data_IF_657239157176
#
_entry.id   IF_657239157176
#
_cell.length_a   1.000
_cell.length_b   1.000
_cell.length_c   1.000
_cell.angle_alpha   90.00
_cell.angle_beta   90.00
_cell.angle_gamma   90.00
#
_symmetry.space_group_name_H-M   'P 1'
#
loop_
_entity.id
_entity.type
_entity.pdbx_description
1 polymer ?
#
# COMPACT_ATOMS: atom_id res chain seq x y z
N UNK A 1 8.35 -35.67 9.82
CA UNK A 1 8.79 -37.01 10.74
C UNK A 1 10.34 -37.30 10.29
N UNK A 2 11.16 -37.54 11.11
CA UNK A 2 12.28 -38.40 10.32
C UNK A 2 11.80 -39.56 9.57
N UNK A 3 12.96 -39.49 8.57
CA UNK A 3 12.98 -41.39 7.42
C UNK A 3 14.21 -40.93 6.86
N UNK A 4 14.48 -41.60 7.14
CA UNK A 4 16.02 -42.17 5.47
C UNK A 4 15.14 -42.03 4.18
N UNK A 5 16.19 -41.44 3.13
CA UNK A 5 15.63 -40.55 2.18
C UNK A 5 17.09 -40.78 1.20
N UNK A 6 17.06 -41.31 -0.14
CA UNK A 6 17.52 -41.73 -0.76
C UNK A 6 18.30 -40.37 -1.79
N UNK A 7 19.05 -40.24 -2.63
CA UNK A 7 19.69 -38.91 -2.95
C UNK A 7 18.38 -37.81 -3.70
N UNK A 8 17.82 -38.94 -4.46
CA UNK A 8 16.65 -37.86 -5.36
C UNK A 8 15.75 -37.89 -4.14
N UNK A 9 15.26 -37.95 -3.32
CA UNK A 9 14.04 -37.79 -2.28
C UNK A 9 14.34 -36.95 -2.16
N UNK A 10 15.71 -36.66 -1.45
CA UNK A 10 16.23 -35.04 -0.92
C UNK A 10 16.47 -34.30 -1.47
N UNK A 11 17.12 -34.64 -2.70
CA UNK A 11 17.03 -33.18 -4.17
C UNK A 11 15.60 -32.47 -4.39
N UNK A 12 14.28 -33.72 -4.52
CA UNK A 12 12.74 -32.99 -5.16
C UNK A 12 12.02 -32.56 -4.04
N UNK A 13 12.65 -32.74 -2.89
CA UNK A 13 11.99 -32.58 -1.27
C UNK A 13 12.60 -31.07 -1.10
N UNK A 14 13.91 -30.96 -0.99
CA UNK A 14 14.54 -29.41 -0.91
C UNK A 14 14.41 -28.51 -2.41
N UNK A 15 13.82 -29.12 -3.01
CA UNK A 15 13.24 -28.13 -4.45
C UNK A 15 12.09 -27.60 -4.59
N UNK A 16 11.01 -28.59 -3.38
CA UNK A 16 9.61 -28.10 -3.25
C UNK A 16 9.76 -27.38 -2.04
N UNK A 17 10.29 -27.31 -1.02
CA UNK A 17 10.78 -26.40 0.16
C UNK A 17 11.61 -25.13 0.00
N UNK A 18 12.38 -25.33 -1.23
CA UNK A 18 13.26 -23.80 -1.81
C UNK A 18 12.38 -23.45 -2.68
N UNK A 19 10.98 -23.93 -3.38
CA UNK A 19 10.34 -23.14 -4.28
C UNK A 19 9.07 -22.60 -3.72
N UNK A 20 8.26 -23.06 -2.34
CA UNK A 20 7.71 -22.53 -1.60
C UNK A 20 8.41 -21.45 -0.67
N UNK A 21 9.40 -21.56 -0.63
CA UNK A 21 10.14 -20.22 0.44
C UNK A 21 10.15 -19.49 -0.45
N UNK A 22 10.53 -19.32 -2.10
CA UNK A 22 11.11 -18.27 -2.90
C UNK A 22 9.64 -17.63 -2.63
N UNK A 23 8.21 -18.48 -3.36
CA UNK A 23 6.97 -17.96 -2.88
C UNK A 23 6.70 -17.00 -2.48
N UNK A 24 6.68 -17.45 -0.62
CA UNK A 24 6.54 -16.59 0.45
C UNK A 24 7.13 -15.25 0.15
N UNK A 25 8.71 -15.22 0.14
CA UNK A 25 9.02 -14.14 -0.35
C UNK A 25 8.70 -13.50 -1.55
N UNK A 26 8.95 -13.66 -2.36
CA UNK A 26 7.77 -12.79 -3.26
C UNK A 26 6.38 -12.28 -2.96
N UNK A 27 5.42 -13.13 -2.76
CA UNK A 27 4.31 -12.59 -2.14
C UNK A 27 4.64 -11.98 -0.81
N UNK A 28 5.56 -11.81 -0.03
CA UNK A 28 5.71 -10.95 1.11
C UNK A 28 6.30 -9.25 0.10
N UNK A 29 6.89 -9.77 -0.47
CA UNK A 29 7.73 -8.14 -1.24
C UNK A 29 6.22 -8.02 -1.92
N UNK A 30 5.63 -8.53 -2.64
CA UNK A 30 4.26 -7.98 -3.53
C UNK A 30 3.14 -7.23 -2.27
N UNK A 31 2.78 -7.61 -1.59
CA UNK A 31 1.88 -7.46 -0.63
C UNK A 31 2.07 -5.67 -0.27
N UNK A 32 3.82 -5.52 -0.03
CA UNK A 32 4.03 -4.37 0.80
C UNK A 32 4.24 -3.84 -0.49
N UNK A 33 4.59 -3.97 -1.75
CA UNK A 33 4.04 -2.90 -3.20
C UNK A 33 2.91 -2.53 -3.27
N UNK A 34 1.52 -3.49 -3.33
CA UNK A 34 0.40 -3.09 -3.63
C UNK A 34 0.09 -2.09 -2.20
N UNK A 35 0.32 -2.71 -1.13
CA UNK A 35 -0.23 -1.54 -0.08
C UNK A 35 0.60 0.00 -0.21
N UNK A 36 1.25 -0.22 -1.00
CA UNK A 36 2.08 1.31 -0.67
C UNK A 36 1.69 1.85 -2.29
N UNK A 37 1.61 1.22 -3.48
CA UNK A 37 0.51 1.88 -4.45
C UNK A 37 -0.78 2.44 -4.30
N UNK A 38 -1.58 1.32 -3.14
CA UNK A 38 -2.83 1.86 -2.79
C UNK A 38 -2.83 2.95 -2.39
N UNK A 39 -1.88 3.30 -1.12
CA UNK A 39 -1.82 4.49 -0.65
C UNK A 39 -1.57 5.75 -1.63
N UNK A 40 -0.44 5.51 -2.93
CA UNK A 40 -0.01 6.30 -3.15
C UNK A 40 -1.43 6.68 -4.66
N UNK A 41 -2.22 6.33 -4.58
CA UNK A 41 -3.50 6.31 -5.40
C UNK A 41 -4.06 7.01 -4.83
N UNK A 42 -4.53 6.88 -3.52
CA UNK A 42 -5.52 7.67 -2.65
C UNK A 42 -4.66 9.37 -2.46
N UNK A 43 -3.11 9.57 -2.16
CA UNK A 43 -2.51 10.27 -2.14
C UNK A 43 -3.20 11.70 -3.31
N UNK A 44 -2.88 10.52 -4.50
CA UNK A 44 -2.94 11.43 -6.01
C UNK A 44 -4.40 12.34 -6.27
N UNK A 45 -5.35 10.99 -5.72
CA UNK A 45 -6.70 11.53 -5.75
C UNK A 45 -6.98 13.22 -4.57
N UNK A 46 -6.26 12.80 -3.53
CA UNK A 46 -6.40 14.02 -3.05
C UNK A 46 -5.59 15.31 -3.46
N UNK A 47 -4.11 15.22 -3.96
CA UNK A 47 -3.55 16.14 -4.97
C UNK A 47 -3.95 16.92 -5.62
N UNK A 48 -5.13 15.91 -6.60
CA UNK A 48 -5.97 16.30 -7.87
C UNK A 48 -7.03 17.51 -7.19
N UNK A 49 -7.56 16.90 -5.79
CA UNK A 49 -8.95 18.22 -4.99
C UNK A 49 -8.69 18.51 -3.90
N UNK A 50 -7.22 18.54 -3.96
CA UNK A 50 -7.11 19.42 -2.48
C UNK A 50 -7.50 20.91 -1.87
N UNK A 51 -8.56 21.21 -2.56
CA UNK A 51 -8.96 22.42 -2.06
C UNK A 51 -10.42 22.02 -1.13
N UNK A 52 -10.91 20.90 -1.67
CA UNK A 52 -12.32 19.78 -1.38
C UNK A 52 -11.61 19.32 -0.43
N UNK A 53 -10.65 19.00 -0.43
CA UNK A 53 -10.04 18.08 0.76
C UNK A 53 -9.69 18.61 1.71
N UNK A 54 -9.48 20.02 1.29
CA UNK A 54 -9.01 20.59 3.08
C UNK A 54 -10.28 21.52 3.06
N UNK A 55 -11.68 21.57 2.48
CA UNK A 55 -12.53 21.89 2.93
C UNK A 55 -13.42 21.10 3.99
N UNK A 56 -13.50 19.98 3.63
CA UNK A 56 -13.87 18.44 4.15
C UNK A 56 -13.32 18.56 5.47
N UNK A 57 -11.73 18.75 5.40
CA UNK A 57 -11.38 18.47 7.01
C UNK A 57 -11.83 19.77 7.98
N UNK A 58 -11.85 20.84 7.41
CA UNK A 58 -12.46 22.42 7.94
C UNK A 58 -13.61 22.43 8.60
N UNK A 59 -14.68 21.60 7.58
CA UNK A 59 -15.95 21.86 7.70
C UNK A 59 -16.60 20.84 8.26
N UNK A 60 -16.08 19.82 8.41
CA UNK A 60 -16.91 18.12 8.93
C UNK A 60 -16.06 17.76 10.23
N UNK A 61 -16.93 17.56 10.91
CA UNK A 61 -16.92 17.49 12.67
C UNK A 61 -16.10 15.35 12.60
N UNK A 62 -16.39 15.03 11.61
CA UNK A 62 -15.74 13.90 11.52
C UNK A 62 -15.30 13.52 9.87
N UNK A 63 -14.01 14.07 9.77
CA UNK A 63 -13.45 13.84 8.12
C UNK A 63 -13.32 12.61 7.47
N UNK A 64 -13.10 11.93 7.81
CA UNK A 64 -12.55 10.22 7.85
C UNK A 64 -13.48 10.29 6.79
N UNK A 65 -14.57 9.47 7.62
CA UNK A 65 -15.78 9.18 6.98
C UNK A 65 -16.55 9.68 5.49
N UNK A 66 -16.34 11.26 5.88
CA UNK A 66 -16.69 11.98 4.35
C UNK A 66 -15.45 11.96 3.31
N UNK A 67 -14.76 12.37 3.53
CA UNK A 67 -13.63 11.92 2.85
C UNK A 67 -13.60 10.21 1.79
N UNK A 68 -13.77 9.61 2.52
CA UNK A 68 -14.35 8.01 2.17
C UNK A 68 -15.36 8.10 1.10
N UNK A 69 -16.79 8.84 1.62
CA UNK A 69 -17.86 8.93 0.50
C UNK A 69 -17.40 9.61 -0.12
N UNK A 70 -16.83 10.57 -0.03
CA UNK A 70 -16.74 11.45 -1.23
C UNK A 70 -16.19 11.29 -2.65
N UNK A 71 -14.72 10.60 -2.21
CA UNK A 71 -13.67 9.94 -3.00
C UNK A 71 -13.56 8.81 -3.08
N UNK A 72 -14.65 8.12 -2.60
CA UNK A 72 -14.53 6.48 -2.83
C UNK A 72 -13.38 5.65 -1.98
N UNK A 73 -12.71 6.44 -1.25
CA UNK A 73 -11.47 6.34 -0.99
C UNK A 73 -11.51 5.19 0.00
N UNK A 74 -10.71 3.62 0.54
CA UNK A 74 -10.79 2.90 1.53
C UNK A 74 -10.21 3.82 3.29
N UNK A 75 -10.82 3.20 3.98
CA UNK A 75 -10.38 3.85 5.35
C UNK A 75 -8.57 4.31 5.61
N UNK A 76 -7.94 3.03 5.17
CA UNK A 76 -6.53 3.40 4.95
C UNK A 76 -5.77 4.66 3.86
N UNK A 77 -6.26 4.64 2.84
CA UNK A 77 -6.26 6.02 2.12
C UNK A 77 -6.64 7.44 2.51
N UNK A 78 -7.72 7.12 3.75
CA UNK A 78 -8.28 8.77 4.36
C UNK A 78 -7.54 8.94 5.44
N UNK A 79 -7.11 8.06 5.97
CA UNK A 79 -6.09 7.65 7.42
C UNK A 79 -4.57 8.44 6.51
N UNK A 80 -4.28 8.11 5.56
CA UNK A 80 -2.59 8.30 4.85
C UNK A 80 -3.41 10.13 4.40
N UNK A 81 -4.12 10.33 4.00
CA UNK A 81 -4.54 11.71 3.63
C UNK A 81 -4.15 12.87 4.83
N UNK A 82 -5.05 12.00 5.76
CA UNK A 82 -5.08 13.00 7.17
C UNK A 82 -3.65 13.46 7.43
N UNK A 83 -3.19 12.09 7.59
CA UNK A 83 -1.56 12.49 7.77
C UNK A 83 -0.50 13.57 7.21
N UNK A 84 -1.30 14.04 5.97
CA UNK A 84 -0.52 14.64 5.15
C UNK A 84 0.27 15.97 5.69
N UNK A 85 1.39 16.45 5.74
CA UNK A 85 1.88 17.08 6.06
C UNK A 85 1.60 18.64 5.06
N UNK A 86 1.24 19.78 5.25
CA UNK A 86 1.12 20.99 4.37
C UNK A 86 2.81 21.02 3.50
N UNK A 87 3.58 20.70 4.25
CA UNK A 87 4.74 21.10 3.39
C UNK A 87 4.72 19.73 2.15
N UNK A 88 3.78 18.49 1.99
CA UNK A 88 4.00 17.37 1.29
C UNK A 88 3.24 17.98 0.28
N UNK A 89 2.70 19.00 0.05
CA UNK A 89 1.56 19.64 -1.18
C UNK A 89 2.17 20.80 -1.92
N UNK A 90 3.49 20.67 -1.41
CA UNK A 90 4.28 21.23 -2.85
C UNK A 90 4.10 20.24 -4.63
N UNK A 91 3.82 20.67 -5.55
CA UNK A 91 4.06 20.38 -6.76
C UNK A 91 5.38 19.48 -6.63
N UNK A 92 6.95 19.38 -6.45
CA UNK A 92 7.45 18.95 -5.95
C UNK A 92 7.42 17.28 -5.47
N UNK A 93 6.63 17.14 -4.86
CA UNK A 93 6.11 16.06 -3.86
C UNK A 93 4.93 15.06 -4.32
N UNK A 94 4.45 15.78 -5.55
CA UNK A 94 3.75 15.45 -6.24
C UNK A 94 4.04 14.78 -7.60
N UNK A 95 5.21 15.52 -7.87
CA UNK A 95 5.82 14.50 -8.94
C UNK A 95 6.37 13.15 -8.61
N UNK A 96 7.25 13.39 -7.11
CA UNK A 96 7.64 12.43 -6.51
C UNK A 96 7.20 11.04 -6.46
N UNK A 97 5.79 11.74 -6.21
CA UNK A 97 4.90 10.42 -5.47
C UNK A 97 4.19 9.54 -7.17
N UNK A 98 4.10 10.24 -8.40
CA UNK A 98 3.98 10.06 -9.56
C UNK A 98 5.49 8.65 -10.24
N UNK A 99 6.18 9.06 -9.37
CA UNK A 99 7.53 8.28 -9.92
C UNK A 99 7.94 7.30 -9.48
N UNK A 100 7.29 7.18 -7.78
CA UNK A 100 7.55 6.06 -6.88
C UNK A 100 6.72 4.83 -7.67
#
# INVERSE_FOLDING_TARGET
>A
RPAVKNLLEILSEWLVFRRDTVRRRLNYRLEKVLKRLHILEGLLVAFLNIDEVIEIIRNEDEPKPALMSRFGLTETQAEAILELKLRHLAKLEEVKIRSE
#
